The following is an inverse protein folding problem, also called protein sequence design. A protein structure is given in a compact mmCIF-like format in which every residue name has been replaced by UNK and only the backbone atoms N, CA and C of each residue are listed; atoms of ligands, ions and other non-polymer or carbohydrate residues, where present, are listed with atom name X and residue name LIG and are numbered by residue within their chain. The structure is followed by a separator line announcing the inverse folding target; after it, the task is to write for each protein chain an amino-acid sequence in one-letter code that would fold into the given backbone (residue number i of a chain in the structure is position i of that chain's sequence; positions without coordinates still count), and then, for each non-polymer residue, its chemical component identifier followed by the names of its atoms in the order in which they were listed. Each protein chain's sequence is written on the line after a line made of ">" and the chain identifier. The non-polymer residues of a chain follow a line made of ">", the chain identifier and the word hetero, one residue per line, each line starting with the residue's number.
data_IF_298307711177
#
_entry.id   IF_298307711177
#
_cell.length_a   1.000
_cell.length_b   1.000
_cell.length_c   1.000
_cell.angle_alpha   90.00
_cell.angle_beta   90.00
_cell.angle_gamma   90.00
#
_symmetry.space_group_name_H-M   'P 1'
#
loop_
_entity.id
_entity.type
_entity.pdbx_description
1 polymer ?
#
# COMPACT_ATOMS: atom_id res chain seq x y z
N UNK A 1 37.97 -40.92 -8.66
CA UNK A 1 37.96 -40.29 -9.29
C UNK A 1 36.42 -40.17 -10.05
N UNK A 2 35.61 -38.86 -9.56
CA UNK A 2 35.81 -37.50 -8.75
C UNK A 2 34.27 -37.50 -7.62
N UNK A 3 34.81 -36.62 -7.19
CA UNK A 3 34.00 -36.53 -6.11
C UNK A 3 32.61 -35.54 -6.55
N UNK A 4 31.36 -35.76 -6.27
CA UNK A 4 30.40 -34.82 -6.32
C UNK A 4 29.93 -34.61 -5.35
N UNK A 5 30.43 -33.52 -4.88
CA UNK A 5 30.02 -32.53 -3.68
C UNK A 5 28.52 -31.69 -4.25
N UNK A 6 27.79 -32.47 -3.58
CA UNK A 6 26.53 -31.55 -3.53
C UNK A 6 26.53 -30.50 -2.84
N UNK A 7 26.07 -29.24 -3.09
CA UNK A 7 26.23 -28.17 -2.06
C UNK A 7 25.01 -28.23 -1.09
N UNK A 8 25.22 -27.94 0.09
CA UNK A 8 25.25 -27.93 1.51
C UNK A 8 23.79 -27.29 1.27
N UNK A 9 22.45 -28.43 1.90
CA UNK A 9 21.23 -27.55 1.62
C UNK A 9 21.24 -26.67 3.24
N UNK A 10 21.26 -25.36 2.65
CA UNK A 10 21.41 -24.02 3.70
C UNK A 10 20.33 -24.67 4.87
N UNK A 11 20.23 -25.17 5.53
CA UNK A 11 19.52 -25.53 7.17
C UNK A 11 18.33 -23.93 7.16
N UNK A 12 17.55 -24.09 7.26
CA UNK A 12 16.58 -23.44 8.04
C UNK A 12 17.00 -23.54 9.25
N UNK A 13 17.14 -22.03 9.95
CA UNK A 13 17.08 -22.51 11.63
C UNK A 13 16.27 -23.58 12.07
N UNK A 14 16.38 -24.13 12.89
CA UNK A 14 15.72 -25.28 13.39
C UNK A 14 14.82 -24.85 15.16
N UNK A 15 14.50 -23.81 15.05
CA UNK A 15 13.59 -23.36 15.88
C UNK A 15 12.11 -22.58 15.21
N UNK A 16 11.19 -23.38 15.06
CA UNK A 16 9.83 -22.28 15.22
C UNK A 16 9.53 -21.86 15.82
N UNK A 17 10.38 -20.32 15.96
CA UNK A 17 10.03 -19.51 16.65
C UNK A 17 10.17 -17.95 15.77
N UNK A 18 8.32 -17.75 15.88
CA UNK A 18 8.39 -16.34 15.19
C UNK A 18 9.42 -15.73 15.89
N UNK A 19 9.75 -14.31 15.88
CA UNK A 19 10.52 -13.23 16.70
C UNK A 19 9.34 -13.26 17.41
N UNK A 20 9.46 -12.38 18.47
CA UNK A 20 7.94 -11.85 19.85
C UNK A 20 7.21 -10.52 18.50
N UNK A 21 6.52 -10.73 18.70
CA UNK A 21 5.74 -9.27 18.49
C UNK A 21 6.41 -8.14 18.67
N UNK A 22 6.51 -7.59 17.68
CA UNK A 22 6.85 -6.27 17.85
C UNK A 22 6.15 -5.40 18.82
N UNK A 23 6.23 -4.61 19.88
CA UNK A 23 5.33 -3.18 20.45
C UNK A 23 4.22 -3.17 19.46
N UNK A 24 3.10 -3.29 20.40
CA UNK A 24 1.49 -3.33 19.92
C UNK A 24 1.26 -1.51 18.93
N UNK A 25 1.86 -0.86 19.63
CA UNK A 25 1.60 0.93 18.94
C UNK A 25 3.06 1.14 19.30
N UNK A 26 3.64 1.64 18.12
CA UNK A 26 4.40 2.99 17.98
C UNK A 26 3.30 4.48 17.76
N UNK A 27 3.77 5.66 18.54
CA UNK A 27 3.49 6.70 18.60
C UNK A 27 3.37 7.33 17.03
N UNK A 28 3.97 6.84 15.62
CA UNK A 28 3.50 7.01 14.52
C UNK A 28 3.89 5.40 13.91
N UNK A 29 3.35 5.35 12.55
CA UNK A 29 3.57 3.76 12.07
C UNK A 29 3.66 3.99 10.66
N UNK A 30 4.78 3.21 10.16
CA UNK A 30 5.83 3.51 8.78
C UNK A 30 4.89 2.19 7.98
N UNK A 31 4.40 1.87 7.00
CA UNK A 31 4.11 1.06 5.98
C UNK A 31 5.00 1.21 4.58
N UNK A 32 5.35 -0.31 4.16
CA UNK A 32 5.93 0.77 2.37
C UNK A 32 5.08 -0.49 1.70
N UNK A 33 5.57 -0.20 0.55
CA UNK A 33 4.90 -1.34 -0.47
C UNK A 33 6.03 -2.09 -0.88
N UNK A 34 5.38 -3.57 -1.26
CA UNK A 34 6.53 -4.25 -1.58
C UNK A 34 7.79 -4.30 -1.82
N UNK A 35 8.28 -3.15 -2.86
CA UNK A 35 9.19 -2.80 -3.17
C UNK A 35 10.50 -1.76 -2.15
N UNK A 36 9.23 -1.16 -1.26
CA UNK A 36 9.94 -0.34 -0.07
C UNK A 36 10.16 1.37 -1.03
N UNK A 37 9.43 1.26 -2.67
CA UNK A 37 9.51 2.67 -3.01
C UNK A 37 8.92 3.49 -2.36
N UNK A 38 7.64 3.01 -1.89
CA UNK A 38 6.20 4.05 -1.67
C UNK A 38 6.36 3.41 0.02
N UNK A 39 6.76 4.65 0.83
CA UNK A 39 6.13 4.44 2.07
C UNK A 39 5.15 5.52 2.46
N UNK A 40 4.26 4.79 3.51
CA UNK A 40 2.98 5.83 4.10
C UNK A 40 3.42 5.97 5.32
N UNK A 41 3.37 6.89 6.15
CA UNK A 41 3.13 7.13 7.39
C UNK A 41 2.17 7.59 7.69
N UNK A 42 1.04 7.35 8.71
CA UNK A 42 0.34 7.41 9.68
C UNK A 42 0.26 7.56 10.86
N UNK A 43 -0.16 8.31 11.41
CA UNK A 43 0.06 9.14 13.35
C UNK A 43 -0.58 7.71 14.03
N UNK A 44 -1.41 7.15 13.93
CA UNK A 44 -1.88 5.86 14.36
C UNK A 44 -2.62 4.57 13.94
N UNK A 45 -2.72 3.07 14.93
CA UNK A 45 -3.75 2.55 14.06
C UNK A 45 -4.48 3.05 14.00
N UNK A 46 -5.48 2.23 12.91
CA UNK A 46 -6.79 2.75 12.08
C UNK A 46 -7.79 2.34 13.42
N UNK A 47 -8.91 2.70 14.03
CA UNK A 47 -9.57 2.54 14.68
C UNK A 47 -10.76 1.80 14.27
N UNK A 48 -10.84 1.77 12.83
CA UNK A 48 -11.85 1.24 11.90
C UNK A 48 -11.35 0.61 10.99
N UNK A 49 -11.66 -0.23 10.39
CA UNK A 49 -11.48 -0.80 8.69
C UNK A 49 -12.65 -1.03 7.84
N UNK A 50 -12.50 -0.29 6.54
CA UNK A 50 -13.42 -0.53 5.57
C UNK A 50 -13.08 -1.70 4.58
N UNK A 51 -13.84 -2.62 4.78
CA UNK A 51 -14.01 -3.58 3.43
C UNK A 51 -14.67 -3.31 2.56
N UNK A 52 -14.86 -2.08 1.71
CA UNK A 52 -15.36 -1.79 0.28
C UNK A 52 -15.60 -3.10 -0.62
N UNK A 53 -16.48 -3.60 -0.72
CA UNK A 53 -17.10 -4.39 -1.41
C UNK A 53 -17.89 -3.98 -2.98
N UNK A 54 -17.15 -3.01 -3.29
CA UNK A 54 -17.82 -2.31 -4.84
C UNK A 54 -16.90 -3.10 -5.79
N UNK A 55 -16.97 -3.23 -6.98
CA UNK A 55 -16.45 -4.43 -8.19
C UNK A 55 -14.99 -3.83 -8.00
N UNK A 56 -14.28 -2.82 -7.79
CA UNK A 56 -12.86 -2.14 -7.92
C UNK A 56 -12.17 -2.24 -6.42
N UNK A 57 -12.48 -2.30 -5.57
CA UNK A 57 -12.37 -2.19 -3.89
C UNK A 57 -11.91 -3.89 -3.70
N UNK A 58 -13.10 -4.60 -4.37
CA UNK A 58 -13.08 -5.85 -4.04
C UNK A 58 -12.06 -6.62 -5.02
N UNK A 59 -11.99 -6.30 -6.27
CA UNK A 59 -10.87 -6.91 -7.59
C UNK A 59 -9.74 -6.70 -6.96
N UNK A 60 -9.46 -5.67 -6.24
CA UNK A 60 -8.18 -4.47 -5.57
C UNK A 60 -7.76 -5.28 -4.22
N UNK A 61 -8.47 -6.48 -3.87
CA UNK A 61 -8.65 -6.67 -2.54
C UNK A 61 -8.40 -5.56 -1.35
N UNK A 62 -9.03 -4.19 -1.59
CA UNK A 62 -8.08 -3.63 -0.61
C UNK A 62 -8.82 -3.52 0.79
N UNK A 63 -8.07 -2.83 1.57
CA UNK A 63 -8.81 -2.45 3.17
C UNK A 63 -8.58 -1.51 3.33
N UNK A 64 -9.52 -0.34 3.71
CA UNK A 64 -9.19 0.81 3.81
C UNK A 64 -9.09 1.44 5.26
N UNK A 65 -8.21 2.01 5.45
CA UNK A 65 -8.05 2.86 7.03
C UNK A 65 -8.27 4.12 6.66
N UNK A 66 -8.98 4.82 7.03
CA UNK A 66 -9.53 6.46 6.95
C UNK A 66 -8.37 7.41 7.73
N UNK A 67 -7.47 8.85 7.07
CA UNK A 67 -6.93 9.26 8.18
C UNK A 67 -7.62 11.04 7.12
N UNK A 68 -7.35 12.05 8.33
CA UNK A 68 -7.59 13.40 7.28
C UNK A 68 -5.73 13.13 6.68
N UNK A 69 -5.87 14.00 5.51
CA UNK A 69 -4.44 14.24 4.77
C UNK A 69 -3.72 14.58 5.48
N UNK A 70 -3.94 15.57 6.14
CA UNK A 70 -2.75 16.33 6.51
C UNK A 70 -1.97 15.36 7.73
N UNK A 71 -2.33 14.43 7.86
CA UNK A 71 -1.98 13.35 9.15
C UNK A 71 -1.31 12.13 8.64
N UNK A 72 -1.25 12.23 6.94
CA UNK A 72 -0.53 11.34 6.51
C UNK A 72 0.45 11.80 5.68
N UNK A 73 1.57 11.25 5.71
CA UNK A 73 2.95 10.93 4.84
C UNK A 73 2.94 10.48 3.42
N UNK A 74 3.02 10.60 2.49
CA UNK A 74 2.85 9.54 0.87
C UNK A 74 4.44 9.65 0.84
N UNK A 75 5.58 9.50 0.79
CA UNK A 75 6.99 9.21 0.19
C UNK A 75 7.27 8.52 -1.21
N UNK A 76 7.92 9.01 -1.72
CA UNK A 76 7.84 8.54 -3.03
C UNK A 76 9.53 8.39 -3.50
N UNK A 77 10.13 7.01 -3.22
CA UNK A 77 11.70 6.94 -3.63
C UNK A 77 11.97 7.21 -5.39
N UNK A 78 12.12 7.76 -5.99
CA UNK A 78 11.86 7.60 -7.57
C UNK A 78 13.54 7.15 -7.84
N UNK A 79 14.70 6.24 -6.91
CA UNK A 79 15.93 5.95 -7.01
C UNK A 79 15.69 4.43 -6.65
N UNK A 80 14.44 3.93 -5.88
CA UNK A 80 14.31 3.27 -5.45
C UNK A 80 14.73 1.90 -5.86
N UNK A 81 15.75 1.03 -6.72
CA UNK A 81 15.90 0.07 -7.52
C UNK A 81 15.87 -1.28 -6.50
N UNK A 82 15.23 -2.12 -6.40
CA UNK A 82 15.47 -3.84 -5.55
C UNK A 82 17.05 -4.01 -6.35
N UNK A 83 18.03 -4.30 -5.79
CA UNK A 83 18.93 -5.13 -6.29
C UNK A 83 17.79 -6.61 -5.75
N UNK A 84 18.05 -6.93 -7.17
CA UNK A 84 16.94 -8.42 -7.50
C UNK A 84 17.15 -9.47 -6.29
N UNK A 85 16.61 -10.02 -5.38
CA UNK A 85 16.87 -11.15 -4.68
C UNK A 85 17.02 -12.65 -6.16
N UNK A 86 17.80 -12.80 -6.22
CA UNK A 86 17.84 -13.62 -7.64
C UNK A 86 18.05 -13.05 -9.00
N UNK A 87 19.39 -12.28 -9.28
CA UNK A 87 19.53 -12.46 -10.61
C UNK A 87 18.89 -12.17 -11.93
N UNK A 88 17.78 -12.01 -11.94
CA UNK A 88 16.97 -11.11 -12.81
C UNK A 88 16.23 -9.95 -12.81
N UNK A 89 16.96 -8.95 -13.56
CA UNK A 89 16.78 -7.21 -13.58
C UNK A 89 15.31 -6.86 -13.16
N UNK A 90 14.95 -5.54 -12.12
CA UNK A 90 14.01 -5.64 -12.53
C UNK A 90 13.57 -5.06 -13.03
N UNK A 91 12.04 -5.55 -13.43
CA UNK A 91 11.38 -4.72 -15.02
C UNK A 91 11.78 -3.63 -15.22
N UNK A 92 12.32 -3.14 -16.51
CA UNK A 92 12.13 -1.91 -16.99
C UNK A 92 10.38 -1.31 -17.74
N UNK A 93 10.25 -0.35 -17.28
CA UNK A 93 9.18 0.46 -17.76
C UNK A 93 9.35 1.18 -19.23
N UNK A 94 9.17 0.89 -20.65
CA UNK A 94 9.80 1.63 -21.61
C UNK A 94 9.82 2.72 -21.91
N UNK A 95 10.12 4.09 -22.27
CA UNK A 95 9.77 5.11 -22.94
C UNK A 95 8.23 5.46 -23.66
N UNK A 96 8.15 4.98 -24.56
CA UNK A 96 6.52 4.61 -25.58
C UNK A 96 5.86 3.20 -25.24
N UNK A 97 4.83 3.73 -24.69
CA UNK A 97 3.67 1.99 -24.37
C UNK A 97 5.23 1.24 -22.90
N UNK A 98 5.46 1.50 -21.83
CA UNK A 98 6.88 1.96 -21.90
C UNK A 98 7.08 3.16 -20.52
N UNK A 99 7.12 4.05 -20.79
CA UNK A 99 8.58 4.34 -19.74
C UNK A 99 8.05 4.41 -18.39
N UNK A 100 9.44 4.18 -17.73
CA UNK A 100 9.90 4.05 -15.94
C UNK A 100 8.94 4.71 -15.50
N UNK A 101 7.92 4.16 -14.92
CA UNK A 101 6.69 5.12 -14.04
C UNK A 101 7.43 5.44 -12.78
N UNK A 102 8.52 6.08 -12.78
CA UNK A 102 9.22 7.32 -12.06
C UNK A 102 8.06 7.68 -10.98
N UNK A 103 7.72 6.88 -10.52
CA UNK A 103 7.04 7.68 -8.95
C UNK A 103 5.22 6.59 -8.96
N UNK A 104 3.96 7.04 -8.61
CA UNK A 104 3.04 6.59 -8.25
C UNK A 104 1.93 6.32 -9.70
N UNK A 105 1.52 5.35 -10.34
CA UNK A 105 0.58 5.14 -11.19
C UNK A 105 -1.18 5.31 -10.44
N UNK A 106 -1.62 5.86 -11.17
CA UNK A 106 -3.16 6.25 -10.64
C UNK A 106 -4.03 5.73 -11.51
N UNK A 107 -5.69 5.35 -10.95
CA UNK A 107 -6.84 4.74 -11.60
C UNK A 107 -8.06 5.80 -11.05
N UNK A 108 -8.53 6.81 -11.63
CA UNK A 108 -9.88 7.80 -11.68
C UNK A 108 -10.56 7.29 -11.76
N UNK A 109 -12.01 7.34 -10.63
CA UNK A 109 -13.49 6.27 -11.36
C UNK A 109 -14.06 7.70 -11.91
N UNK A 110 -14.89 7.24 -13.42
CA UNK A 110 -15.38 7.59 -13.89
C UNK A 110 -17.37 8.10 -12.47
N UNK A 111 -17.55 7.14 -11.90
CA UNK A 111 -18.38 7.19 -11.11
C UNK A 111 -18.51 7.60 -9.46
N UNK A 112 -17.25 8.15 -9.47
CA UNK A 112 -16.89 9.14 -8.60
C UNK A 112 -16.78 10.77 -9.00
N UNK A 113 -16.81 10.74 -10.21
CA UNK A 113 -16.93 11.88 -10.74
C UNK A 113 -15.15 12.17 -11.06
N UNK A 114 -14.73 11.65 -11.04
CA UNK A 114 -13.33 11.88 -10.80
C UNK A 114 -12.56 12.64 -9.77
N UNK A 115 -13.27 12.28 -8.97
CA UNK A 115 -13.56 13.56 -7.54
C UNK A 115 -11.97 12.88 -6.39
N UNK A 116 -11.75 11.48 -6.95
CA UNK A 116 -10.82 10.60 -6.32
C UNK A 116 -10.05 9.75 -6.79
N UNK A 117 -8.72 9.42 -6.91
CA UNK A 117 -8.10 8.42 -7.29
C UNK A 117 -7.43 7.15 -6.62
N UNK A 118 -7.49 5.91 -6.72
CA UNK A 118 -6.67 4.93 -6.93
C UNK A 118 -4.94 5.46 -6.64
N UNK A 119 -3.74 4.90 -6.05
CA UNK A 119 -2.78 5.20 -6.35
C UNK A 119 -1.96 3.59 -6.33
N UNK A 120 -0.90 3.57 -7.16
CA UNK A 120 -0.54 2.06 -7.18
C UNK A 120 0.99 2.82 -7.06
N UNK A 121 1.97 1.69 -6.77
CA UNK A 121 3.19 1.84 -6.92
C UNK A 121 3.63 1.66 -8.44
N UNK A 122 4.27 2.77 -9.03
CA UNK A 122 4.84 2.20 -10.60
C UNK A 122 5.16 0.74 -10.79
N UNK A 123 6.03 0.56 -9.87
CA UNK A 123 7.42 -0.30 -9.56
C UNK A 123 6.58 -1.98 -9.09
N UNK A 124 5.81 -2.28 -8.05
CA UNK A 124 5.63 -3.03 -7.73
C UNK A 124 4.09 -3.42 -7.77
N UNK A 125 3.32 -2.74 -8.34
CA UNK A 125 1.98 -2.62 -8.22
C UNK A 125 1.37 -2.30 -7.08
N UNK A 126 1.71 -2.60 -6.01
CA UNK A 126 1.14 -2.17 -4.64
C UNK A 126 0.10 -0.95 -4.77
N UNK A 127 -1.43 -1.32 -4.41
CA UNK A 127 -2.45 -0.09 -4.27
C UNK A 127 -1.61 0.19 -2.58
N UNK A 128 -1.35 1.28 -3.08
CA UNK A 128 -1.15 2.18 -1.45
C UNK A 128 -2.52 3.02 -0.57
N UNK A 129 -2.57 4.50 -1.49
CA UNK A 129 -3.67 4.93 -0.98
C UNK A 129 -4.85 4.80 -2.04
N UNK A 130 -6.18 5.64 -2.08
CA UNK A 130 -6.60 6.59 -2.59
C UNK A 130 -6.86 7.82 -2.00
N UNK A 131 -6.68 8.78 -2.72
CA UNK A 131 -6.58 10.31 -2.45
C UNK A 131 -7.74 11.66 -3.31
N UNK A 132 -7.84 12.29 -2.83
CA UNK A 132 -8.80 13.21 -3.66
C UNK A 132 -8.10 13.74 -5.08
N UNK A 133 -8.62 13.74 -6.50
CA UNK A 133 -8.24 14.83 -7.19
C UNK A 133 -8.24 16.15 -6.82
N UNK A 134 -7.74 17.08 -7.96
CA UNK A 134 -7.92 18.49 -7.53
C UNK A 134 -9.28 18.50 -7.79
N UNK A 135 -9.95 18.10 -8.63
CA UNK A 135 -11.59 17.86 -8.28
C UNK A 135 -12.33 17.48 -6.98
N UNK A 136 -11.86 16.55 -6.42
CA UNK A 136 -12.48 15.98 -5.05
C UNK A 136 -12.03 17.21 -4.12
N UNK A 137 -11.34 18.28 -4.58
CA UNK A 137 -11.36 19.52 -3.00
C UNK A 137 -12.37 20.54 -3.21
N UNK A 138 -12.45 20.51 -1.77
CA UNK A 138 -12.80 21.89 -1.27
C UNK A 138 -12.99 22.95 -1.78
N UNK A 139 -13.47 23.59 -1.25
CA UNK A 139 -13.43 25.18 -1.87
C UNK A 139 -12.11 26.25 -1.66
N UNK A 140 -11.61 25.66 -0.46
CA UNK A 140 -10.76 26.29 0.15
C UNK A 140 -9.27 25.58 -0.65
N UNK A 141 -9.45 24.50 -1.72
CA UNK A 141 -8.32 23.63 -2.21
C UNK A 141 -8.31 22.35 -1.07
N UNK A 142 -8.52 21.77 -0.11
CA UNK A 142 -8.16 21.18 0.57
C UNK A 142 -8.98 19.32 0.57
N UNK A 143 -8.24 18.04 0.27
CA UNK A 143 -9.10 17.66 0.55
C UNK A 143 -9.45 16.66 1.79
N UNK A 144 -10.62 16.31 1.94
CA UNK A 144 -11.69 16.27 2.80
C UNK A 144 -11.08 14.86 3.57
N UNK A 145 -10.70 13.95 2.79
CA UNK A 145 -10.47 12.54 3.89
C UNK A 145 -9.37 11.50 2.43
N UNK A 146 -8.45 10.84 3.43
CA UNK A 146 -7.73 10.26 2.62
C UNK A 146 -7.71 8.36 3.16
N UNK A 147 -7.86 7.30 2.22
CA UNK A 147 -7.60 6.25 2.51
C UNK A 147 -6.37 5.35 2.25
N UNK A 148 -5.78 5.20 3.04
CA UNK A 148 -4.72 4.13 3.38
C UNK A 148 -5.12 2.59 3.13
N UNK A 149 -4.45 1.88 2.74
CA UNK A 149 -4.16 0.26 2.53
C UNK A 149 -4.08 -0.06 3.43
N UNK A 150 -4.97 -0.75 4.43
CA UNK A 150 -3.92 -1.39 5.97
C UNK A 150 -3.69 -2.58 5.36
N UNK A 151 -3.94 -3.13 4.01
CA UNK A 151 -3.29 -4.85 3.97
C UNK A 151 -2.02 -4.54 3.91
N UNK A 152 -1.03 -3.34 3.52
CA UNK A 152 0.40 -3.17 3.76
C UNK A 152 0.71 -3.02 4.99
N UNK A 153 0.07 -2.81 6.29
CA UNK A 153 0.61 -2.98 7.91
C UNK A 153 0.99 -5.02 8.26
N UNK A 154 1.07 -4.88 9.04
CA UNK A 154 1.51 -6.20 9.56
C UNK A 154 0.12 -6.91 9.82
N UNK A 155 -0.23 -7.79 10.14
CA UNK A 155 -1.44 -8.58 10.50
C UNK A 155 -1.48 -8.36 11.69
N UNK A 156 -0.69 -8.51 12.49
CA UNK A 156 -0.38 -8.20 14.28
C UNK A 156 -1.18 -7.48 14.64
N UNK A 157 -0.59 -6.08 13.94
CA UNK A 157 -1.05 -4.90 13.95
C UNK A 157 -2.85 -4.61 13.66
N UNK A 158 -3.28 -5.32 12.96
CA UNK A 158 -4.89 -4.58 12.40
C UNK A 158 -5.83 -6.01 13.46
N UNK A 159 -5.03 -6.69 14.35
CA UNK A 159 -5.73 -7.86 14.92
C UNK A 159 -6.53 -7.14 16.06
N UNK A 160 -7.99 -7.49 15.59
CA UNK A 160 -8.65 -6.97 16.76
C UNK A 160 -9.32 -5.60 16.45
N UNK A 161 -8.98 -5.61 15.18
CA UNK A 161 -9.34 -3.67 15.08
C UNK A 161 -11.06 -3.98 13.78
N UNK A 162 -11.53 -3.53 14.38
CA UNK A 162 -12.67 -3.71 13.52
C UNK A 162 -13.15 -3.33 12.47
N UNK A 163 -14.02 -4.36 11.69
CA UNK A 163 -14.01 -4.19 10.10
C UNK A 163 -15.30 -3.78 9.86
N UNK A 164 -15.76 -2.72 9.11
CA UNK A 164 -17.12 -2.35 8.51
C UNK A 164 -16.85 -2.72 7.04
N UNK A 165 -18.14 -3.54 6.38
CA UNK A 165 -18.28 -3.87 5.20
C UNK A 165 -18.96 -2.37 4.56
N UNK A 166 -18.58 -1.37 4.42
CA UNK A 166 -18.89 -0.21 3.66
C UNK A 166 -19.69 -0.13 2.12
N UNK A 167 -20.23 0.76 1.98
CA UNK A 167 -20.36 0.71 0.00
C UNK A 167 -19.84 2.11 0.07
N UNK A 168 -19.24 2.33 -1.65
CA UNK A 168 -18.61 2.82 -2.47
C UNK A 168 -17.41 3.45 -2.01
N UNK A 169 -16.30 2.45 -0.89
CA UNK A 169 -15.41 2.83 -0.66
C UNK A 169 -14.96 4.25 0.24
N UNK A 170 -16.36 4.38 1.19
CA UNK A 170 -16.30 5.81 1.95
C UNK A 170 -16.80 6.50 1.31
N UNK A 171 -17.85 7.12 0.23
CA UNK A 171 -18.31 7.90 -1.03
C UNK A 171 -19.29 8.29 -0.19
N UNK A 172 -20.43 7.80 0.55
CA UNK A 172 -21.95 7.62 1.10
C UNK A 172 -21.29 8.67 2.05
N UNK A 173 -19.96 9.10 2.72
CA UNK A 173 -19.92 10.17 3.69
C UNK A 173 -19.47 11.06 3.29
N UNK A 174 -19.26 11.59 2.08
CA UNK A 174 -18.98 12.77 1.74
C UNK A 174 -19.84 14.07 0.93
N UNK A 175 -21.33 13.37 1.29
CA UNK A 175 -22.38 14.27 0.98
C UNK A 175 -22.66 15.42 2.13
#
# INVERSE_FOLDING_TARGET
>A
MAANDKPESTKLPSDDQLPAPEPAHPDSLTTKCHCGRVSVEIPSLPAKLNECRCSICYRYGAEWAYYHPDDVNIIVNAQGSRKALGGKPARKEPETVGEEAKGLRYYARDDSDGNFGFFFCGNCGCLTHWAATEQGRDSLGKPKKLGVNSRMLPLTLLDGVEKTTGEFCGLSEWN
#
